data_IF_605491504115
#
_entry.id   IF_605491504115
#
_cell.length_a   1.000
_cell.length_b   1.000
_cell.length_c   1.000
_cell.angle_alpha   90.00
_cell.angle_beta   90.00
_cell.angle_gamma   90.00
#
_symmetry.space_group_name_H-M   'P 1'
#
loop_
_entity.id
_entity.type
_entity.pdbx_description
1 polymer ?
#
# COMPACT_ATOMS: atom_id res chain seq x y z
N UNK A 1 -1.62 -32.05 -0.12
CA UNK A 1 -2.18 -31.93 1.38
C UNK A 1 -1.22 -30.74 1.60
N UNK A 2 -1.87 -29.57 2.81
CA UNK A 2 -0.72 -28.80 3.36
C UNK A 2 -0.37 -29.38 4.39
N UNK A 3 1.26 -29.69 4.24
CA UNK A 3 1.68 -30.26 5.45
C UNK A 3 1.42 -29.51 6.90
N UNK A 4 1.73 -30.32 8.19
CA UNK A 4 1.94 -29.99 9.13
C UNK A 4 2.86 -28.70 9.63
N UNK A 5 2.95 -28.18 9.05
CA UNK A 5 4.16 -27.08 9.06
C UNK A 5 3.53 -25.73 9.85
N UNK A 6 4.41 -24.91 10.43
CA UNK A 6 4.04 -23.74 11.21
C UNK A 6 4.91 -22.67 10.25
N UNK A 7 4.24 -21.93 10.20
CA UNK A 7 4.18 -20.49 9.37
C UNK A 7 4.22 -19.36 10.27
N UNK A 8 5.23 -18.70 10.32
CA UNK A 8 5.39 -17.48 11.01
C UNK A 8 5.49 -15.96 9.67
N UNK A 9 4.59 -15.23 10.00
CA UNK A 9 4.74 -14.29 9.25
C UNK A 9 4.81 -12.73 10.22
N UNK A 10 5.74 -11.99 10.29
CA UNK A 10 5.98 -11.14 11.17
C UNK A 10 6.02 -9.62 10.25
N UNK A 11 5.29 -8.61 11.19
CA UNK A 11 5.75 -7.27 10.51
C UNK A 11 5.42 -6.54 12.12
N UNK A 12 6.13 -4.86 11.66
CA UNK A 12 5.46 -4.01 13.13
C UNK A 12 3.97 -3.57 12.88
N UNK A 13 3.54 -3.82 12.16
CA UNK A 13 2.01 -3.15 12.59
C UNK A 13 1.32 -4.00 13.32
N UNK A 14 0.15 -3.10 14.21
CA UNK A 14 -0.32 -3.51 15.41
C UNK A 14 -1.58 -4.37 14.62
N UNK A 15 -2.00 -5.38 15.50
CA UNK A 15 -3.29 -6.15 15.69
C UNK A 15 -3.76 -5.85 16.60
N UNK A 16 -5.23 -5.78 16.24
CA UNK A 16 -6.30 -4.98 17.33
C UNK A 16 -6.64 -6.43 18.32
N UNK A 17 -7.03 -6.10 19.54
CA UNK A 17 -7.54 -7.57 20.08
C UNK A 17 -8.85 -6.82 20.98
N UNK A 18 -9.89 -7.51 20.65
CA UNK A 18 -11.42 -7.19 21.51
C UNK A 18 -11.38 -7.77 22.86
N UNK A 19 -11.20 -7.14 24.19
CA UNK A 19 -11.13 -8.03 25.52
C UNK A 19 -12.26 -8.60 25.66
N UNK A 20 -13.72 -8.11 25.06
CA UNK A 20 -14.91 -8.24 25.30
C UNK A 20 -15.28 -9.75 24.35
N UNK A 21 -15.01 -10.04 23.07
CA UNK A 21 -15.17 -10.92 22.48
C UNK A 21 -14.32 -11.96 22.31
N UNK A 22 -13.35 -11.48 22.94
CA UNK A 22 -11.91 -11.99 22.87
C UNK A 22 -11.23 -13.08 21.15
N UNK A 23 -11.47 -11.56 20.56
CA UNK A 23 -11.47 -11.79 19.03
C UNK A 23 -9.86 -10.82 18.72
N UNK A 24 -9.75 -11.59 17.45
CA UNK A 24 -8.45 -10.18 16.61
C UNK A 24 -8.92 -9.86 15.74
N UNK A 25 -8.48 -8.87 15.36
CA UNK A 25 -8.94 -7.57 14.17
C UNK A 25 -7.56 -7.05 13.55
N UNK A 26 -7.78 -6.73 12.29
CA UNK A 26 -6.90 -6.04 11.62
C UNK A 26 -7.15 -5.05 10.64
N UNK A 27 -6.48 -3.74 10.62
CA UNK A 27 -6.84 -3.06 9.08
C UNK A 27 -6.38 -3.18 8.25
N UNK A 28 -5.21 -3.53 8.09
CA UNK A 28 -4.22 -4.22 6.23
C UNK A 28 -4.34 -6.06 6.60
N UNK A 29 -5.02 -6.57 7.84
CA UNK A 29 -4.58 -8.38 8.16
C UNK A 29 -6.47 -8.91 8.22
N UNK A 30 -6.42 -9.66 6.93
CA UNK A 30 -7.47 -10.46 7.07
C UNK A 30 -7.48 -12.01 7.02
N UNK A 31 -8.38 -12.69 7.15
CA UNK A 31 -8.66 -13.94 6.67
C UNK A 31 -7.94 -14.48 5.08
N UNK A 32 -7.82 -13.36 4.40
CA UNK A 32 -7.19 -13.73 2.66
C UNK A 32 -6.08 -13.92 2.95
N UNK A 33 -5.56 -12.85 4.22
CA UNK A 33 -3.94 -13.10 3.96
C UNK A 33 -3.19 -14.37 4.64
N UNK A 34 -4.42 -15.07 6.03
CA UNK A 34 -3.63 -16.23 6.44
C UNK A 34 -3.90 -17.29 5.24
N UNK A 35 -5.36 -17.29 4.62
CA UNK A 35 -5.23 -18.00 3.86
C UNK A 35 -4.16 -18.19 2.65
N UNK A 36 -3.22 -17.04 2.35
CA UNK A 36 -2.61 -16.71 1.29
C UNK A 36 -1.34 -17.76 2.04
N UNK A 37 -0.59 -17.46 3.30
CA UNK A 37 0.67 -17.87 4.03
C UNK A 37 -0.08 -19.53 4.04
N UNK A 38 -1.31 -19.73 4.25
CA UNK A 38 -1.58 -21.52 4.47
C UNK A 38 -1.38 -22.52 3.00
N UNK A 39 -0.65 -21.59 2.01
CA UNK A 39 -0.59 -22.33 0.92
C UNK A 39 1.21 -22.83 1.23
N UNK A 40 2.00 -22.48 2.24
CA UNK A 40 2.92 -22.83 2.60
C UNK A 40 2.78 -24.12 4.18
N UNK A 41 2.03 -23.83 5.21
CA UNK A 41 1.40 -25.37 5.61
C UNK A 41 0.42 -24.83 6.36
N UNK A 42 -0.50 -25.75 7.75
CA UNK A 42 -1.37 -25.76 8.14
C UNK A 42 -2.00 -24.81 8.95
N UNK A 43 -0.49 -24.39 9.90
CA UNK A 43 -0.39 -23.38 11.07
C UNK A 43 0.27 -22.47 10.83
N UNK A 44 -0.56 -21.10 10.84
CA UNK A 44 -0.03 -19.47 10.31
C UNK A 44 0.02 -18.52 11.87
N UNK A 45 0.87 -18.33 12.06
CA UNK A 45 1.10 -17.50 13.35
C UNK A 45 1.75 -16.07 12.98
N UNK A 46 0.83 -14.90 13.40
CA UNK A 46 1.34 -13.30 13.13
C UNK A 46 2.35 -13.17 14.64
N UNK A 47 3.66 -12.66 14.15
CA UNK A 47 4.31 -11.74 15.18
C UNK A 47 4.10 -10.64 15.09
N UNK A 48 3.23 -10.17 16.31
CA UNK A 48 2.81 -8.50 15.90
C UNK A 48 2.59 -7.67 17.15
N UNK A 49 2.76 -6.56 17.45
CA UNK A 49 2.03 -5.72 18.59
C UNK A 49 0.51 -5.66 18.51
N UNK A 50 0.44 -6.24 19.69
CA UNK A 50 -1.22 -6.06 20.32
C UNK A 50 -1.75 -4.74 20.40
N UNK A 51 -2.59 -4.60 20.01
CA UNK A 51 -3.10 -2.69 20.98
C UNK A 51 -5.18 -3.47 21.21
N UNK A 52 -5.28 -2.80 22.24
CA UNK A 52 -6.77 -3.08 22.66
C UNK A 52 -7.37 -2.02 22.21
N UNK A 53 -8.92 -3.03 21.32
CA UNK A 53 -9.51 -2.45 20.28
C UNK A 53 -11.32 -2.09 21.08
N UNK A 54 -11.63 -0.80 21.54
CA UNK A 54 -13.07 -0.82 22.04
C UNK A 54 -13.97 -1.61 21.40
N UNK A 55 -14.52 -2.20 21.60
CA UNK A 55 -15.69 -2.95 20.96
C UNK A 55 -16.50 -1.94 20.25
N UNK A 56 -16.66 -1.25 20.58
CA UNK A 56 -17.82 -0.31 19.34
C UNK A 56 -16.64 0.23 18.21
N UNK A 57 -15.74 -0.28 18.27
CA UNK A 57 -14.25 0.50 17.05
C UNK A 57 -14.35 -1.13 16.00
N UNK A 58 -14.79 -1.94 16.60
CA UNK A 58 -14.31 -3.32 15.68
C UNK A 58 -15.20 -3.74 14.51
N UNK A 59 -16.12 -3.17 14.06
CA UNK A 59 -17.11 -2.87 13.18
C UNK A 59 -16.14 -1.83 11.92
N UNK A 60 -15.12 -1.49 11.96
CA UNK A 60 -14.21 -0.73 11.11
C UNK A 60 -12.74 -1.71 10.33
N UNK A 61 -12.91 -2.56 11.36
CA UNK A 61 -11.37 -3.64 11.62
C UNK A 61 -12.15 -5.23 10.45
N UNK A 62 -11.39 -5.94 9.58
CA UNK A 62 -11.46 -7.15 9.74
C UNK A 62 -11.35 -8.02 10.90
N UNK A 63 -12.17 -8.77 11.06
CA UNK A 63 -12.17 -9.89 11.93
C UNK A 63 -10.99 -10.94 11.31
N UNK A 64 -10.58 -11.63 12.65
CA UNK A 64 -9.32 -12.84 12.06
C UNK A 64 -10.35 -13.75 12.90
N UNK A 65 -10.77 -14.99 12.00
CA UNK A 65 -11.22 -16.20 12.19
C UNK A 65 -10.53 -17.60 11.90
N UNK A 66 -9.88 -17.60 10.89
CA UNK A 66 -9.22 -18.52 10.47
C UNK A 66 -8.67 -19.84 11.31
N UNK A 67 -9.62 -20.68 11.31
CA UNK A 67 -8.60 -21.51 11.99
C UNK A 67 -7.30 -22.13 11.85
N UNK A 68 -6.65 -22.66 13.00
CA UNK A 68 -5.29 -22.87 12.82
C UNK A 68 -4.39 -21.60 12.90
N UNK A 69 -5.10 -20.20 12.87
CA UNK A 69 -4.10 -19.07 13.45
C UNK A 69 -4.14 -18.46 14.04
N UNK A 70 -2.79 -18.31 15.12
CA UNK A 70 -2.83 -17.84 16.14
C UNK A 70 -2.08 -16.00 16.24
N UNK A 71 -1.90 -15.83 17.28
CA UNK A 71 -1.29 -14.32 17.49
C UNK A 71 -0.11 -14.40 18.32
N UNK A 72 1.25 -14.25 18.08
CA UNK A 72 2.48 -13.89 19.26
C UNK A 72 2.52 -12.62 19.40
N UNK A 73 1.96 -12.19 20.14
CA UNK A 73 2.39 -10.70 20.86
C UNK A 73 3.83 -9.99 21.21
N UNK A 74 3.92 -8.88 20.29
CA UNK A 74 6.08 -8.76 20.76
C UNK A 74 4.89 -7.60 21.60
N UNK A 75 6.38 -6.55 22.86
CA UNK A 75 6.12 -5.34 23.24
C UNK A 75 5.96 -4.00 22.19
N UNK A 76 5.79 -3.05 22.27
CA UNK A 76 6.24 -2.09 21.18
C UNK A 76 7.58 -1.55 21.48
N UNK A 77 8.60 -1.32 20.59
CA UNK A 77 10.22 -0.78 20.76
C UNK A 77 10.49 -0.22 19.66
N UNK A 78 9.77 0.66 19.12
CA UNK A 78 9.29 1.71 18.03
C UNK A 78 10.33 3.13 18.20
N UNK A 79 10.10 3.47 19.72
CA UNK A 79 10.47 4.46 19.90
C UNK A 79 11.78 4.77 20.95
N UNK A 80 12.55 5.43 21.10
CA UNK A 80 13.60 5.31 21.17
C UNK A 80 13.50 5.29 23.09
N UNK A 81 12.27 5.61 23.69
CA UNK A 81 12.73 4.93 25.14
C UNK A 81 11.78 3.31 25.46
N UNK A 82 10.73 2.91 24.60
CA UNK A 82 10.65 1.93 24.60
C UNK A 82 11.38 0.80 23.84
N UNK A 83 12.35 1.05 23.08
CA UNK A 83 13.49 0.62 22.31
C UNK A 83 14.55 -0.14 23.45
N UNK A 84 14.66 0.84 24.35
CA UNK A 84 15.90 0.50 25.08
C UNK A 84 15.10 -0.16 26.30
N UNK A 85 13.89 0.18 26.42
CA UNK A 85 13.30 -1.09 28.14
C UNK A 85 12.77 -2.22 27.33
N UNK A 86 12.37 -2.48 26.30
CA UNK A 86 11.79 -3.60 25.63
C UNK A 86 12.48 -4.62 24.48
N UNK A 87 13.35 -4.18 23.74
CA UNK A 87 14.49 -4.59 22.64
C UNK A 87 14.77 -6.15 23.22
N UNK A 88 15.29 -6.28 24.16
CA UNK A 88 15.34 -7.55 24.99
C UNK A 88 14.54 -8.75 25.09
N UNK A 89 13.53 -8.28 25.67
CA UNK A 89 12.30 -9.01 25.88
C UNK A 89 11.38 -9.01 24.11
N UNK A 90 11.47 -8.20 23.53
CA UNK A 90 11.42 -8.71 21.76
C UNK A 90 12.20 -9.59 21.40
N UNK A 91 13.46 -9.23 21.61
CA UNK A 91 14.19 -9.95 20.82
C UNK A 91 14.44 -11.73 21.10
N UNK A 92 14.03 -12.08 22.50
CA UNK A 92 13.41 -13.63 22.89
C UNK A 92 12.67 -13.62 22.60
N UNK A 93 11.43 -13.13 22.22
CA UNK A 93 9.90 -13.53 22.01
C UNK A 93 10.23 -13.87 20.54
N UNK A 94 10.54 -13.00 19.55
CA UNK A 94 11.10 -13.06 18.17
C UNK A 94 12.18 -14.47 17.67
N UNK A 95 12.53 -14.81 19.10
CA UNK A 95 14.12 -15.52 18.80
C UNK A 95 13.36 -16.99 19.00
N UNK A 96 12.19 -17.19 20.13
CA UNK A 96 11.56 -18.62 20.30
C UNK A 96 10.59 -19.00 19.07
N UNK A 97 9.84 -18.11 18.75
CA UNK A 97 8.96 -17.98 17.27
C UNK A 97 10.12 -18.34 15.89
N UNK A 98 10.64 -17.54 15.98
CA UNK A 98 11.92 -18.44 15.06
C UNK A 98 12.16 -19.65 14.68
N UNK A 99 12.65 -20.19 16.13
CA UNK A 99 12.90 -21.80 16.32
C UNK A 99 11.50 -22.55 16.16
N UNK A 100 10.30 -22.25 16.39
CA UNK A 100 9.63 -23.19 16.61
C UNK A 100 9.11 -23.13 14.91
N UNK A 101 8.90 -22.07 14.46
CA UNK A 101 8.34 -22.31 12.86
C UNK A 101 9.49 -22.55 11.95
N UNK A 102 8.85 -23.49 11.03
CA UNK A 102 9.25 -23.67 9.85
C UNK A 102 9.75 -23.06 8.53
N UNK A 103 8.82 -21.58 8.40
CA UNK A 103 8.82 -20.76 7.25
C UNK A 103 8.76 -19.43 7.72
N UNK A 104 9.17 -18.99 7.61
CA UNK A 104 9.77 -17.47 7.95
C UNK A 104 9.21 -16.53 7.22
N UNK A 105 8.60 -15.73 7.04
CA UNK A 105 7.50 -14.58 6.19
C UNK A 105 7.92 -13.49 6.98
N UNK A 106 8.30 -12.25 6.33
CA UNK A 106 8.92 -10.91 6.55
C UNK A 106 8.65 -10.44 5.68
N UNK A 107 7.60 -9.44 6.06
CA UNK A 107 6.72 -8.54 5.61
C UNK A 107 7.58 -7.02 6.10
N UNK A 108 8.71 -6.69 5.07
CA UNK A 108 9.42 -5.20 5.26
C UNK A 108 9.10 -3.87 4.43
N UNK A 109 9.54 -2.80 5.42
CA UNK A 109 10.43 -2.63 6.13
C UNK A 109 9.54 -2.92 7.91
N UNK A 110 10.13 -3.43 8.21
CA UNK A 110 10.09 -4.13 9.51
C UNK A 110 11.36 -4.32 10.70
N UNK A 111 11.09 -3.54 11.74
CA UNK A 111 12.44 -3.74 12.82
C UNK A 111 12.14 -4.80 13.12
N UNK A 112 11.13 -5.72 13.81
CA UNK A 112 10.91 -6.83 14.25
C UNK A 112 11.30 -7.52 13.17
N UNK A 113 10.78 -7.60 11.94
CA UNK A 113 11.14 -8.59 11.04
C UNK A 113 12.82 -8.33 10.26
N UNK A 114 13.82 -7.24 10.81
CA UNK A 114 15.15 -7.16 10.76
C UNK A 114 15.89 -8.28 11.83
N UNK A 115 15.30 -7.86 13.01
CA UNK A 115 16.08 -8.98 13.74
C UNK A 115 15.57 -10.61 13.41
N UNK A 116 14.33 -10.93 13.51
CA UNK A 116 14.03 -12.26 12.78
C UNK A 116 14.77 -12.56 11.03
N UNK A 117 14.97 -11.59 10.61
CA UNK A 117 16.14 -12.34 9.39
C UNK A 117 17.18 -12.59 9.90
N UNK A 118 17.53 -11.85 10.97
CA UNK A 118 19.50 -12.34 11.30
C UNK A 118 19.16 -13.86 12.23
N UNK A 119 17.77 -13.91 13.19
CA UNK A 119 17.46 -15.19 13.59
C UNK A 119 17.30 -16.08 12.53
N UNK A 120 16.74 -16.63 11.71
CA UNK A 120 16.52 -17.15 10.64
C UNK A 120 17.64 -17.52 10.03
N UNK A 121 18.71 -16.35 9.76
CA UNK A 121 19.41 -17.08 8.85
C UNK A 121 20.63 -17.96 9.97
N UNK A 122 20.78 -17.46 11.07
CA UNK A 122 21.37 -18.17 12.13
C UNK A 122 20.84 -19.57 12.56
N UNK A 123 19.80 -20.12 11.93
CA UNK A 123 18.79 -21.39 12.41
C UNK A 123 19.19 -22.15 11.04
N UNK A 124 19.26 -20.91 9.80
CA UNK A 124 18.99 -21.92 8.94
C UNK A 124 17.59 -22.35 8.57
N UNK A 125 16.58 -21.36 8.57
CA UNK A 125 15.27 -21.25 8.51
C UNK A 125 15.25 -20.88 7.09
N UNK A 126 13.89 -21.60 6.14
CA UNK A 126 13.18 -21.01 5.01
C UNK A 126 12.60 -19.30 5.43
N UNK A 127 13.32 -18.80 4.45
CA UNK A 127 12.49 -16.65 4.48
C UNK A 127 12.06 -16.70 3.05
N UNK A 128 11.17 -15.94 3.63
CA UNK A 128 10.32 -15.60 2.12
C UNK A 128 10.39 -13.90 2.59
N UNK A 129 10.50 -12.95 1.74
CA UNK A 129 10.55 -11.89 2.20
C UNK A 129 9.76 -11.26 1.56
N UNK A 130 8.51 -10.24 2.21
CA UNK A 130 7.88 -9.00 1.31
C UNK A 130 8.31 -7.72 1.29
N UNK A 131 8.71 -7.30 0.38
CA UNK A 131 9.51 -5.87 0.46
C UNK A 131 7.80 -4.72 -0.32
N UNK A 132 7.45 -4.35 0.53
CA UNK A 132 6.06 -3.34 0.17
C UNK A 132 6.12 -1.99 0.43
N UNK A 133 7.47 -1.12 0.87
CA UNK A 133 7.56 0.30 1.18
C UNK A 133 9.19 0.45 0.86
N UNK A 134 9.11 1.59 0.54
CA UNK A 134 10.77 2.66 0.88
C UNK A 134 10.97 2.71 2.03
N UNK A 135 11.91 2.37 2.86
CA UNK A 135 12.25 2.52 4.20
C UNK A 135 13.04 4.15 4.21
N UNK A 136 13.52 4.34 3.07
CA UNK A 136 13.91 5.69 3.18
C UNK A 136 13.05 6.56 3.20
N UNK A 137 11.72 6.52 2.24
CA UNK A 137 10.63 7.38 1.63
C UNK A 137 9.61 7.92 3.37
N UNK A 138 9.84 6.45 3.64
CA UNK A 138 9.22 6.74 4.81
C UNK A 138 9.60 7.23 6.18
N UNK A 139 11.17 7.54 6.27
CA UNK A 139 12.07 8.35 7.59
C UNK A 139 12.19 9.31 7.05
N UNK A 140 12.24 9.79 5.94
CA UNK A 140 12.48 10.64 5.16
C UNK A 140 11.25 12.08 5.14
N UNK A 141 9.76 11.46 5.28
CA UNK A 141 8.79 12.32 5.00
C UNK A 141 8.16 12.06 6.68
N UNK A 142 8.97 11.35 7.62
CA UNK A 142 7.97 11.50 8.92
C UNK A 142 8.59 12.70 9.58
N UNK A 143 9.89 12.81 9.98
CA UNK A 143 10.38 13.77 10.96
C UNK A 143 12.22 14.47 10.28
N UNK A 144 12.35 15.33 10.95
CA UNK A 144 13.31 15.84 11.16
C UNK A 144 14.58 14.47 11.63
N UNK A 145 14.57 13.62 12.43
CA UNK A 145 15.08 12.34 13.19
C UNK A 145 15.18 11.12 11.97
N UNK A 146 14.07 11.74 12.10
CA UNK A 146 13.82 10.58 10.50
C UNK A 146 14.88 10.44 9.31
N UNK A 147 14.63 12.08 9.09
CA UNK A 147 15.63 12.46 7.69
C UNK A 147 17.39 11.74 8.31
N UNK A 148 17.75 11.96 9.16
CA UNK A 148 19.02 11.48 9.97
C UNK A 148 19.36 10.15 9.68
N UNK A 149 18.31 9.32 10.29
CA UNK A 149 18.07 7.89 10.09
C UNK A 149 18.32 7.20 8.56
N UNK A 150 17.60 7.87 7.99
CA UNK A 150 17.10 7.05 6.21
C UNK A 150 17.90 7.10 5.72
N UNK A 151 19.26 7.41 5.19
CA UNK A 151 20.37 7.19 4.87
C UNK A 151 20.88 5.85 5.27
N UNK A 152 21.38 5.64 6.82
CA UNK A 152 22.08 4.68 7.51
C UNK A 152 20.93 3.22 7.18
N UNK A 153 19.27 3.52 7.58
CA UNK A 153 18.82 2.97 7.34
C UNK A 153 18.49 1.92 5.69
N UNK A 154 18.25 2.84 4.94
CA UNK A 154 18.69 2.39 3.40
C UNK A 154 19.61 1.75 3.12
N UNK A 155 20.68 1.84 3.95
CA UNK A 155 21.73 1.12 3.84
C UNK A 155 21.94 -0.20 3.86
N UNK A 156 21.67 -0.10 5.50
CA UNK A 156 21.45 -1.39 5.84
C UNK A 156 20.40 -2.25 5.42
N UNK A 157 19.58 -2.10 4.83
CA UNK A 157 18.27 -2.82 4.34
C UNK A 157 18.70 -3.35 2.85
N UNK A 158 19.44 -2.17 2.43
CA UNK A 158 20.01 -2.74 0.46
C UNK A 158 21.08 -3.75 1.13
N UNK A 159 22.21 -3.99 2.43
CA UNK A 159 23.06 -4.91 2.51
C UNK A 159 21.78 -6.09 2.91
N UNK A 160 21.14 -6.13 3.92
CA UNK A 160 20.39 -7.38 4.04
C UNK A 160 19.77 -8.02 3.06
N UNK A 161 19.00 -6.88 2.21
CA UNK A 161 18.33 -7.54 1.17
C UNK A 161 19.18 -8.07 -0.21
N UNK A 162 20.76 -7.89 -0.43
CA UNK A 162 21.64 -8.30 -1.58
C UNK A 162 21.53 -9.64 -0.97
N UNK A 163 21.58 -10.24 0.11
CA UNK A 163 21.76 -11.98 0.51
C UNK A 163 20.49 -12.43 0.93
N UNK A 164 18.95 -11.39 0.58
CA UNK A 164 18.16 -12.62 0.47
C UNK A 164 17.41 -13.29 -0.15
N UNK A 165 17.27 -14.48 -0.24
CA UNK A 165 17.14 -15.84 -1.36
C UNK A 165 16.17 -16.00 -2.36
N UNK A 166 14.71 -15.31 -1.24
CA UNK A 166 13.07 -15.50 -1.83
C UNK A 166 12.47 -14.02 -1.73
N UNK A 167 12.50 -13.32 -2.62
CA UNK A 167 11.81 -11.86 -2.35
C UNK A 167 10.44 -11.72 -2.96
N UNK A 168 9.47 -11.02 -2.40
CA UNK A 168 8.28 -10.28 -3.42
C UNK A 168 8.33 -9.29 -2.97
N UNK A 169 8.28 -7.70 -4.21
CA UNK A 169 8.67 -6.89 -4.20
C UNK A 169 6.90 -6.34 -4.56
N UNK A 170 6.26 -5.27 -4.27
CA UNK A 170 4.74 -5.04 -4.85
C UNK A 170 5.34 -4.63 -5.59
N UNK A 171 6.26 -3.85 -6.01
CA UNK A 171 6.40 -3.19 -7.64
C UNK A 171 7.44 -4.08 -8.26
N UNK A 172 7.16 -3.56 -9.89
CA UNK A 172 7.73 -4.42 -10.34
C UNK A 172 9.42 -3.58 -10.85
N UNK A 173 9.59 -3.02 -10.81
CA UNK A 173 11.06 -2.01 -10.81
C UNK A 173 11.47 -1.10 -9.33
N UNK A 174 10.69 -0.35 -8.99
CA UNK A 174 10.86 0.86 -7.94
C UNK A 174 11.91 0.20 -7.02
N UNK A 175 10.90 -1.30 -5.92
CA UNK A 175 11.63 -1.45 -5.12
C UNK A 175 12.84 -2.45 -5.23
N UNK A 176 12.88 -3.21 -6.12
CA UNK A 176 13.76 -3.99 -7.07
C UNK A 176 15.41 -3.16 -7.27
N UNK A 177 15.34 -1.71 -7.79
CA UNK A 177 16.35 -0.79 -8.19
C UNK A 177 16.78 -0.27 -6.49
N UNK A 178 15.74 -0.43 -5.41
CA UNK A 178 16.00 0.52 -4.36
C UNK A 178 16.81 -0.66 -3.17
N UNK A 179 16.53 -1.65 -3.32
CA UNK A 179 17.00 -2.79 -2.68
C UNK A 179 16.81 -4.13 -3.45
N UNK A 180 18.44 -4.45 -4.09
CA UNK A 180 18.29 -5.37 -4.99
C UNK A 180 18.63 -6.75 -4.18
N UNK A 181 17.72 -7.71 -4.74
CA UNK A 181 18.63 -9.17 -4.01
C UNK A 181 19.29 -9.60 -4.96
N UNK A 182 20.44 -10.22 -5.06
CA UNK A 182 21.16 -11.59 -5.60
C UNK A 182 20.35 -12.93 -5.97
N UNK A 183 19.31 -13.11 -5.00
CA UNK A 183 18.37 -14.33 -4.92
C UNK A 183 17.02 -13.93 -5.89
N UNK A 184 16.56 -15.53 -5.43
CA UNK A 184 15.06 -15.04 -6.61
C UNK A 184 14.20 -14.43 -6.41
N UNK A 185 13.09 -13.34 -7.20
CA UNK A 185 12.75 -12.31 -6.48
C UNK A 185 11.59 -12.26 -7.84
N UNK A 186 10.62 -11.81 -7.53
CA UNK A 186 9.30 -11.70 -8.18
C UNK A 186 8.82 -9.75 -7.81
N UNK A 187 8.07 -9.38 -8.83
CA UNK A 187 7.19 -8.48 -8.90
C UNK A 187 5.98 -8.56 -8.79
N UNK A 188 4.78 -8.42 -7.58
CA UNK A 188 3.67 -9.30 -7.34
C UNK A 188 2.96 -7.98 -6.39
N UNK A 189 2.13 -7.39 -6.89
CA UNK A 189 1.58 -6.34 -5.67
C UNK A 189 0.47 -7.12 -5.18
N UNK A 190 0.05 -6.53 -3.85
CA UNK A 190 -0.93 -6.84 -2.82
C UNK A 190 -1.88 -6.34 -3.11
N UNK A 191 -2.66 -5.28 -4.22
CA UNK A 191 -3.94 -5.13 -4.48
C UNK A 191 -4.78 -6.78 -5.37
N UNK A 192 -5.63 -6.47 -4.73
CA UNK A 192 -6.96 -7.77 -4.96
C UNK A 192 -8.01 -6.66 -5.73
N UNK A 193 -8.04 -6.51 -7.31
CA UNK A 193 -8.93 -6.38 -7.99
C UNK A 193 -9.94 -7.99 -8.64
N UNK A 194 -11.33 -7.13 -8.40
CA UNK A 194 -12.00 -8.18 -8.88
C UNK A 194 -11.88 -7.85 -10.69
N UNK A 195 -12.18 -9.41 -11.08
CA UNK A 195 -12.17 -9.58 -12.67
C UNK A 195 -13.02 -8.44 -13.52
N UNK A 196 -12.01 -7.25 -13.97
CA UNK A 196 -12.71 -6.22 -14.92
C UNK A 196 -13.87 -6.51 -16.07
N UNK A 197 -14.75 -5.91 -16.25
CA UNK A 197 -15.50 -6.13 -17.25
C UNK A 197 -15.65 -4.94 -18.55
N UNK A 198 -15.17 -5.31 -19.89
CA UNK A 198 -15.11 -4.43 -20.57
C UNK A 198 -16.29 -3.18 -20.75
N UNK A 199 -17.01 -3.38 -20.24
CA UNK A 199 -18.55 -2.73 -20.31
C UNK A 199 -18.21 -1.38 -19.38
N UNK A 200 -17.11 -1.56 -18.63
CA UNK A 200 -16.78 -0.29 -17.33
C UNK A 200 -15.83 0.43 -18.52
N UNK A 201 -15.30 0.14 -19.55
CA UNK A 201 -14.62 1.06 -20.60
C UNK A 201 -15.30 1.69 -21.29
N UNK A 202 -16.51 0.94 -22.19
CA UNK A 202 -17.34 1.66 -22.58
C UNK A 202 -18.15 2.24 -21.79
N UNK A 203 -18.90 2.49 -20.75
CA UNK A 203 -19.65 3.20 -19.86
C UNK A 203 -18.71 4.28 -19.85
N UNK A 204 -17.62 4.42 -18.99
CA UNK A 204 -16.19 5.39 -19.09
C UNK A 204 -16.18 6.13 -20.40
N UNK A 205 -15.84 5.71 -21.43
CA UNK A 205 -15.83 6.04 -22.88
C UNK A 205 -16.91 7.13 -23.47
N UNK A 206 -18.05 6.54 -22.87
CA UNK A 206 -19.47 7.16 -22.75
C UNK A 206 -19.61 8.36 -22.25
N UNK A 207 -19.57 8.23 -21.12
CA UNK A 207 -19.39 9.53 -20.18
C UNK A 207 -18.32 10.34 -20.70
N UNK A 208 -17.46 10.10 -20.78
CA UNK A 208 -16.41 11.25 -21.51
C UNK A 208 -16.99 12.00 -22.82
N UNK A 209 -17.65 11.38 -23.70
CA UNK A 209 -17.94 12.36 -24.61
C UNK A 209 -19.31 13.03 -24.20
N UNK A 210 -19.99 12.88 -23.54
CA UNK A 210 -20.89 13.89 -22.67
C UNK A 210 -20.90 14.33 -21.95
N UNK A 211 -19.61 14.59 -21.34
CA UNK A 211 -19.41 15.34 -20.08
C UNK A 211 -19.56 16.98 -20.89
N UNK A 212 -20.06 17.75 -19.89
CA UNK A 212 -20.26 19.26 -19.87
C UNK A 212 -20.37 19.27 -18.28
N UNK A 213 -19.69 20.93 -18.55
CA UNK A 213 -19.08 21.37 -17.25
C UNK A 213 -17.82 21.41 -16.79
N UNK A 214 -17.44 21.39 -15.48
CA UNK A 214 -15.83 21.62 -15.14
C UNK A 214 -15.75 20.01 -14.63
N UNK A 215 -14.39 20.05 -14.97
CA UNK A 215 -13.88 18.11 -14.72
C UNK A 215 -13.71 18.07 -13.12
N UNK A 216 -14.43 16.88 -12.60
CA UNK A 216 -14.10 16.73 -11.43
C UNK A 216 -12.74 15.67 -11.50
N UNK A 217 -12.08 15.95 -10.22
CA UNK A 217 -10.65 15.84 -9.86
C UNK A 217 -11.40 14.72 -8.71
N UNK A 218 -10.62 13.53 -8.60
CA UNK A 218 -11.08 12.67 -7.22
C UNK A 218 -9.37 12.29 -6.44
N UNK A 219 -9.34 12.17 -5.53
CA UNK A 219 -8.17 11.22 -4.99
C UNK A 219 -8.86 10.27 -3.55
N UNK A 220 -8.05 8.94 -3.64
CA UNK A 220 -8.68 8.19 -2.15
C UNK A 220 -7.59 8.53 -1.67
N UNK A 221 -7.17 8.53 -0.16
CA UNK A 221 -6.18 8.58 0.50
C UNK A 221 -6.74 9.51 2.18
N UNK A 222 -5.98 8.76 3.23
CA UNK A 222 -5.76 9.45 4.07
C UNK A 222 -5.76 11.15 4.35
N UNK A 223 -6.66 11.80 4.73
CA UNK A 223 -6.60 12.75 4.82
C UNK A 223 -6.01 13.90 5.86
N UNK A 224 -5.38 13.12 7.17
CA UNK A 224 -4.55 13.63 7.94
C UNK A 224 -3.22 13.74 7.83
N UNK A 225 -2.50 13.35 6.33
CA UNK A 225 -1.16 12.80 5.83
C UNK A 225 -0.89 13.63 4.90
N UNK A 226 -0.52 14.33 5.48
CA UNK A 226 0.48 15.66 4.57
C UNK A 226 1.46 14.83 3.34
N UNK A 227 2.01 13.84 3.35
CA UNK A 227 2.67 13.54 2.35
C UNK A 227 1.79 12.38 1.39
N UNK A 228 0.58 12.90 1.37
CA UNK A 228 -0.44 12.45 0.67
C UNK A 228 -0.82 13.11 -0.75
N UNK A 229 -0.22 14.67 -0.29
CA UNK A 229 -0.06 15.62 -1.12
C UNK A 229 -1.19 16.14 -1.99
N UNK A 230 -2.36 16.30 -1.19
CA UNK A 230 -3.84 16.85 -1.47
C UNK A 230 -4.06 18.57 -1.91
N UNK A 231 -3.21 19.03 -0.57
CA UNK A 231 -2.84 20.72 -0.38
C UNK A 231 -2.47 21.01 -1.91
N UNK A 232 -1.69 20.02 -2.42
CA UNK A 232 -0.85 20.65 -3.58
C UNK A 232 -1.44 20.94 -4.82
N UNK A 233 -2.84 19.97 -4.46
CA UNK A 233 -4.04 19.86 -6.09
C UNK A 233 -4.51 20.87 -5.70
N UNK A 234 -5.31 21.30 -4.09
CA UNK A 234 -6.26 22.64 -3.58
C UNK A 234 -5.39 23.36 -3.91
N UNK A 235 -4.28 23.70 -4.33
CA UNK A 235 -3.04 24.89 -4.45
C UNK A 235 -3.22 25.20 -5.71
N UNK A 236 -3.40 24.38 -6.53
CA UNK A 236 -3.14 23.55 -7.79
C UNK A 236 -4.01 24.61 -8.85
N UNK A 237 -5.68 24.24 -8.06
CA UNK A 237 -6.76 24.57 -8.62
C UNK A 237 -7.04 26.29 -8.14
N UNK A 238 -6.57 26.32 -6.83
CA UNK A 238 -6.67 27.72 -6.66
C UNK A 238 -5.80 28.93 -7.33
N UNK A 239 -5.00 28.38 -8.41
CA UNK A 239 -4.25 29.43 -9.46
C UNK A 239 -5.04 29.30 -10.24
N UNK A 240 -5.22 28.33 -10.97
CA UNK A 240 -6.31 27.68 -12.13
C UNK A 240 -7.53 28.40 -12.20
N UNK A 241 -8.46 28.33 -10.78
CA UNK A 241 -9.60 29.79 -10.31
C UNK A 241 -9.46 30.62 -11.04
N UNK A 242 -7.97 31.51 -10.85
CA UNK A 242 -7.87 32.56 -11.08
C UNK A 242 -7.53 33.15 -12.58
N UNK A 243 -7.24 31.85 -13.20
CA UNK A 243 -7.44 32.05 -14.57
C UNK A 243 -8.32 31.90 -15.53
N UNK A 244 -9.36 31.87 -14.59
CA UNK A 244 -11.18 31.15 -15.28
C UNK A 244 -11.05 29.57 -15.18
N UNK A 245 -10.69 28.79 -14.68
CA UNK A 245 -10.31 27.21 -15.15
C UNK A 245 -11.07 26.83 -13.76
N UNK A 246 -12.16 26.33 -13.84
CA UNK A 246 -12.50 25.92 -12.89
C UNK A 246 -12.38 24.27 -12.93
N UNK A 247 -12.23 23.45 -11.80
CA UNK A 247 -12.08 21.73 -11.64
C UNK A 247 -12.88 22.07 -10.08
N UNK A 248 -13.89 20.81 -10.34
CA UNK A 248 -14.01 20.52 -8.69
C UNK A 248 -13.10 19.48 -7.86
N UNK A 249 -13.21 19.12 -7.09
CA UNK A 249 -11.75 18.41 -6.06
C UNK A 249 -12.56 17.81 -5.48
N UNK A 250 -12.66 16.24 -5.22
CA UNK A 250 -13.32 15.05 -4.44
C UNK A 250 -12.32 14.42 -3.71
N UNK A 251 -12.44 14.25 -2.55
CA UNK A 251 -11.58 13.56 -1.18
C UNK A 251 -12.14 12.85 -0.34
N UNK A 252 -11.90 11.51 -0.84
CA UNK A 252 -12.89 10.30 0.11
C UNK A 252 -11.27 9.72 0.79
N UNK A 253 -11.10 9.57 2.27
CA UNK A 253 -10.80 8.54 3.28
C UNK A 253 -11.02 9.18 4.52
N UNK A 254 -10.25 8.73 5.52
CA UNK A 254 -10.04 8.22 6.97
C UNK A 254 -9.35 9.32 7.06
N UNK A 255 -9.10 10.43 8.95
CA UNK A 255 -8.24 11.28 9.52
C UNK A 255 -9.22 12.51 9.56
N UNK A 256 -8.37 13.41 10.14
CA UNK A 256 -8.40 14.56 10.60
C UNK A 256 -8.85 15.97 9.11
N UNK A 257 -9.77 16.08 8.68
CA UNK A 257 -9.96 16.87 7.36
C UNK A 257 -9.70 18.47 7.35
N UNK A 258 -9.08 19.12 8.86
CA UNK A 258 -9.37 20.16 8.96
C UNK A 258 -8.02 21.36 8.36
N UNK A 259 -6.74 20.19 8.11
CA UNK A 259 -5.88 21.01 7.25
C UNK A 259 -6.21 21.04 5.71
N UNK A 260 -6.61 20.26 5.41
CA UNK A 260 -7.67 20.23 3.77
C UNK A 260 -8.48 21.72 3.54
N UNK A 261 -9.51 21.72 4.72
CA UNK A 261 -10.14 22.76 4.73
C UNK A 261 -9.86 23.64 4.52
N UNK A 262 -8.94 24.19 5.82
CA UNK A 262 -7.88 25.35 5.83
C UNK A 262 -7.21 25.80 4.20
N UNK A 263 -6.72 24.24 3.85
CA UNK A 263 -5.72 24.97 2.74
C UNK A 263 -6.82 25.62 1.38
N UNK A 264 -8.23 24.75 1.34
CA UNK A 264 -9.53 25.22 0.63
C UNK A 264 -9.85 26.49 0.45
N UNK A 265 -9.84 27.29 1.92
CA UNK A 265 -10.26 28.32 2.69
C UNK A 265 -8.95 29.20 1.58
N UNK A 266 -7.78 29.01 2.68
CA UNK A 266 -6.78 30.00 1.90
C UNK A 266 -6.55 30.06 0.34
N UNK A 267 -6.92 29.35 -0.70
CA UNK A 267 -6.96 29.12 -2.07
C UNK A 267 -7.84 29.89 -2.38
N UNK A 268 -9.26 30.13 -1.46
CA UNK A 268 -10.50 30.70 -2.08
C UNK A 268 -11.15 29.77 -3.54
N UNK A 269 -10.91 28.40 -3.07
CA UNK A 269 -11.73 27.01 -3.97
C UNK A 269 -12.56 26.22 -2.96
N UNK A 270 -13.26 26.69 -1.65
CA UNK A 270 -14.09 26.11 -0.72
C UNK A 270 -14.76 25.66 -1.58
N UNK A 271 -15.83 26.29 -2.32
CA UNK A 271 -16.85 26.00 -3.46
C UNK A 271 -16.25 24.46 -4.20
N UNK A 272 -15.41 24.68 -4.82
CA UNK A 272 -14.46 23.50 -5.54
C UNK A 272 -14.15 22.25 -5.00
N UNK A 273 -13.89 22.12 -3.45
CA UNK A 273 -13.48 21.18 -2.54
C UNK A 273 -14.40 20.81 -1.89
N UNK A 274 -14.56 19.57 -2.36
CA UNK A 274 -16.02 18.33 -1.96
C UNK A 274 -14.34 17.31 -0.48
N UNK A 275 -14.63 16.94 0.61
CA UNK A 275 -14.39 16.58 0.95
C UNK A 275 -15.32 15.15 1.85
N UNK A 276 -15.33 14.05 1.54
CA UNK A 276 -16.59 13.20 1.51
C UNK A 276 -16.18 12.66 2.68
N UNK A 277 -14.93 12.33 3.09
CA UNK A 277 -14.67 11.15 4.66
C UNK A 277 -14.40 10.00 3.81
N UNK A 278 -14.76 9.07 4.90
CA UNK A 278 -14.83 7.52 4.89
C UNK A 278 -15.97 6.65 3.97
N UNK A 279 -15.39 5.90 3.09
CA UNK A 279 -16.79 5.37 2.79
C UNK A 279 -16.14 3.72 2.70
N UNK A 280 -17.62 3.03 2.60
CA UNK A 280 -16.91 1.64 2.52
C UNK A 280 -16.40 1.18 1.56
N UNK A 281 -15.07 0.14 1.17
CA UNK A 281 -14.96 -0.25 0.17
C UNK A 281 -15.83 -0.39 -1.12
N UNK A 282 -16.89 -1.43 -1.02
CA UNK A 282 -17.49 -0.90 -2.48
C UNK A 282 -18.06 0.34 -3.01
N UNK A 283 -18.37 1.36 -2.07
CA UNK A 283 -18.66 2.61 -2.47
C UNK A 283 -17.23 3.42 -3.13
N UNK A 284 -16.39 3.07 -2.86
CA UNK A 284 -14.94 3.60 -3.32
C UNK A 284 -14.76 3.41 -4.88
N UNK A 285 -15.60 2.16 -4.92
CA UNK A 285 -15.59 1.89 -6.92
C UNK A 285 -16.70 2.78 -7.44
N UNK A 286 -17.75 3.44 -7.03
CA UNK A 286 -18.78 3.84 -7.19
C UNK A 286 -18.13 5.74 -7.34
N UNK A 287 -17.09 5.71 -6.32
CA UNK A 287 -16.62 7.04 -6.38
C UNK A 287 -15.81 7.14 -7.67
N UNK A 288 -15.21 6.20 -7.79
CA UNK A 288 -14.07 6.11 -8.79
C UNK A 288 -14.91 5.90 -10.35
N UNK A 289 -16.16 5.74 -10.49
CA UNK A 289 -16.87 5.72 -11.66
C UNK A 289 -17.18 7.26 -11.91
N UNK A 290 -17.72 7.96 -10.55
CA UNK A 290 -17.98 9.21 -10.86
C UNK A 290 -17.39 10.33 -11.16
N UNK A 291 -15.97 10.32 -10.76
CA UNK A 291 -15.04 11.30 -11.36
C UNK A 291 -14.58 11.12 -12.93
N UNK A 292 -14.18 11.73 -13.06
CA UNK A 292 -13.71 12.51 -14.23
C UNK A 292 -12.38 11.75 -14.66
N UNK A 293 -10.84 12.60 -13.88
CA UNK A 293 -9.70 12.30 -13.36
C UNK A 293 -9.22 11.93 -12.19
N UNK A 294 -8.64 10.76 -11.67
CA UNK A 294 -8.34 10.45 -10.37
C UNK A 294 -6.57 10.93 -10.34
N UNK A 295 -6.21 11.81 -9.78
CA UNK A 295 -5.04 12.27 -9.08
C UNK A 295 -4.29 11.58 -7.86
N UNK A 296 -3.11 11.64 -8.07
CA UNK A 296 -2.45 10.81 -7.15
C UNK A 296 -0.94 11.21 -6.91
N UNK A 297 -0.83 12.91 -5.56
CA UNK A 297 -0.50 13.66 -5.53
C UNK A 297 0.57 13.36 -4.77
N UNK A 298 1.01 11.64 -4.18
CA UNK A 298 1.86 11.89 -2.99
C UNK A 298 3.11 11.71 -3.04
N UNK A 299 3.76 12.34 -2.22
CA UNK A 299 5.36 12.06 -2.02
C UNK A 299 6.00 10.79 -1.02
N UNK A 300 5.36 9.90 -0.60
CA UNK A 300 5.40 8.50 -0.40
C UNK A 300 4.58 7.49 -0.69
N UNK A 301 4.99 6.96 -1.73
CA UNK A 301 4.42 5.49 -1.77
C UNK A 301 5.35 4.21 -1.75
N UNK A 302 4.69 3.01 -1.84
CA UNK A 302 5.00 1.90 -2.39
C UNK A 302 4.72 1.90 -3.85
N UNK A 303 3.67 0.96 -3.70
CA UNK A 303 2.60 0.40 -5.32
C UNK A 303 1.24 1.15 -4.94
N UNK A 304 0.42 2.41 -5.36
CA UNK A 304 -0.42 2.68 -4.34
C UNK A 304 -1.72 1.81 -5.17
N UNK A 305 -2.56 1.41 -4.21
CA UNK A 305 -4.10 0.33 -4.83
C UNK A 305 -4.99 1.10 -5.04
N UNK A 306 -4.90 2.45 -4.79
CA UNK A 306 -6.12 3.32 -4.85
C UNK A 306 -5.93 3.87 -6.83
N UNK A 307 -4.35 3.72 -7.28
CA UNK A 307 -4.43 3.93 -8.46
C UNK A 307 -4.72 2.94 -9.19
N UNK A 308 -4.16 1.87 -8.85
CA UNK A 308 -4.68 0.69 -9.61
C UNK A 308 -5.95 0.25 -9.50
N UNK A 309 -6.65 0.84 -8.00
CA UNK A 309 -8.41 0.82 -8.21
C UNK A 309 -9.35 1.80 -9.30
N UNK A 310 -8.61 2.91 -9.36
CA UNK A 310 -8.98 3.86 -10.39
C UNK A 310 -8.72 3.64 -11.68
N UNK A 311 -7.93 2.84 -12.35
CA UNK A 311 -7.59 2.29 -13.44
C UNK A 311 -8.35 1.23 -13.58
N UNK A 312 -8.72 0.64 -13.12
CA UNK A 312 -9.93 -0.94 -13.20
C UNK A 312 -11.52 -0.49 -13.00
N UNK A 313 -11.63 0.93 -12.76
CA UNK A 313 -12.69 1.63 -13.28
C UNK A 313 -12.47 2.24 -15.12
N UNK A 314 -11.74 2.43 -15.24
CA UNK A 314 -11.09 3.01 -16.75
C UNK A 314 -10.77 4.29 -16.65
N UNK A 315 -10.71 4.80 -15.15
CA UNK A 315 -10.59 6.23 -14.53
C UNK A 315 -9.22 6.74 -14.96
N UNK A 316 -9.33 7.99 -16.18
CA UNK A 316 -8.06 8.58 -16.65
C UNK A 316 -7.08 9.11 -14.96
N UNK A 317 -5.94 8.89 -15.36
CA UNK A 317 -5.04 9.03 -13.57
C UNK A 317 -3.98 10.25 -13.93
N UNK A 318 -4.02 10.75 -13.32
CA UNK A 318 -2.49 11.59 -13.01
C UNK A 318 -1.73 11.37 -11.76
N UNK A 319 -0.16 11.70 -11.78
CA UNK A 319 0.24 11.31 -10.29
C UNK A 319 1.63 11.97 -10.31
N UNK A 320 2.00 11.63 -9.09
CA UNK A 320 3.49 11.87 -8.81
C UNK A 320 4.38 11.32 -9.07
N UNK A 321 6.11 11.39 -10.12
CA UNK A 321 6.87 10.73 -10.53
C UNK A 321 7.84 10.01 -9.15
N UNK A 322 7.25 9.51 -8.58
CA UNK A 322 7.73 8.68 -7.00
C UNK A 322 7.41 7.40 -7.12
N UNK A 323 8.20 7.00 -6.38
CA UNK A 323 7.91 5.29 -6.36
C UNK A 323 7.12 4.25 -7.23
N UNK A 324 6.67 3.39 -7.14
CA UNK A 324 6.09 2.95 -8.00
C UNK A 324 4.83 3.36 -8.97
N UNK A 325 4.36 4.73 -8.77
CA UNK A 325 3.07 5.04 -9.41
C UNK A 325 3.96 5.42 -11.44
N UNK A 326 5.27 5.56 -11.42
CA UNK A 326 5.51 5.46 -12.78
C UNK A 326 5.61 4.62 -13.14
N UNK A 327 5.52 3.20 -12.58
CA UNK A 327 4.89 1.73 -13.32
C UNK A 327 3.39 1.85 -14.01
N UNK A 328 2.48 2.49 -13.35
CA UNK A 328 1.12 2.45 -13.75
C UNK A 328 0.73 2.96 -14.21
N UNK A 329 1.10 4.71 -14.65
CA UNK A 329 0.45 5.28 -15.50
C UNK A 329 1.68 6.20 -16.18
N UNK A 330 1.44 6.38 -17.67
CA UNK A 330 2.08 6.87 -18.84
C UNK A 330 3.15 8.35 -18.28
N UNK A 331 4.10 8.71 -18.82
CA UNK A 331 5.43 9.17 -18.74
C UNK A 331 4.49 10.78 -18.31
N UNK A 332 3.64 10.82 -19.44
CA UNK A 332 3.15 12.12 -19.89
C UNK A 332 2.02 12.67 -18.70
N UNK A 333 1.47 11.72 -17.90
CA UNK A 333 0.26 11.60 -17.06
C UNK A 333 1.42 12.25 -15.48
N UNK A 334 2.69 12.06 -15.60
CA UNK A 334 3.71 12.29 -14.21
C UNK A 334 3.69 13.62 -14.00
N UNK A 335 3.75 14.41 -12.34
CA UNK A 335 4.65 15.48 -12.23
C UNK A 335 5.48 15.33 -10.89
N UNK A 336 6.26 15.80 -10.91
CA UNK A 336 7.05 15.61 -9.71
C UNK A 336 6.39 16.24 -8.16
N UNK A 337 6.49 15.48 -7.57
CA UNK A 337 6.12 15.75 -6.12
C UNK A 337 6.46 16.83 -5.31
N UNK A 338 4.63 17.87 -5.45
CA UNK A 338 5.00 19.10 -4.68
C UNK A 338 5.34 20.15 -5.49
N UNK A 339 5.36 19.85 -7.05
CA UNK A 339 5.85 20.84 -8.07
C UNK A 339 4.36 21.50 -8.67
N UNK A 340 3.30 22.31 -7.86
CA UNK A 340 2.17 22.56 -8.21
C UNK A 340 2.57 23.12 -9.48
N UNK A 341 3.13 23.67 -10.27
CA UNK A 341 3.52 24.49 -11.35
C UNK A 341 3.21 23.57 -12.28
N UNK A 342 3.79 22.22 -12.24
CA UNK A 342 3.49 20.97 -12.81
C UNK A 342 1.80 20.28 -12.87
N UNK A 343 1.72 20.45 -12.02
CA UNK A 343 -0.08 19.79 -11.63
C UNK A 343 -0.43 20.42 -13.09
N UNK A 344 -0.79 21.98 -12.39
CA UNK A 344 -1.43 22.99 -13.18
C UNK A 344 -1.14 22.42 -15.11
N UNK A 345 0.00 22.48 -15.22
CA UNK A 345 0.44 21.72 -16.82
C UNK A 345 -0.29 20.67 -16.45
N UNK A 346 -0.36 19.85 -15.85
CA UNK A 346 -1.14 18.39 -16.08
C UNK A 346 -2.60 18.80 -16.31
N UNK A 347 -3.16 19.64 -15.49
CA UNK A 347 -4.27 19.75 -14.90
C UNK A 347 -5.24 20.38 -16.81
N UNK A 348 -4.09 21.66 -17.32
CA UNK A 348 -4.46 22.30 -17.98
C UNK A 348 -4.18 20.85 -19.77
N UNK A 349 -3.92 20.05 -19.92
CA UNK A 349 -3.75 19.24 -20.67
C UNK A 349 -5.40 18.10 -20.78
N UNK A 350 -6.09 18.08 -19.40
CA UNK A 350 -7.24 17.39 -19.85
C UNK A 350 -8.35 17.99 -20.46
N UNK A 351 -8.68 17.08 -21.70
CA UNK A 351 -9.82 17.17 -22.53
C UNK A 351 -10.34 15.76 -23.15
N UNK A 352 -11.30 15.63 -23.74
CA UNK A 352 -11.94 14.54 -24.04
C UNK A 352 -11.09 13.50 -24.50
N UNK A 353 -10.26 13.89 -25.85
CA UNK A 353 -9.14 12.51 -26.27
C UNK A 353 -7.78 12.71 -25.42
N UNK A 354 -7.77 13.43 -24.52
CA UNK A 354 -6.98 12.81 -23.66
C UNK A 354 -7.02 11.64 -22.53
N UNK A 355 -8.68 12.08 -21.89
CA UNK A 355 -9.59 11.59 -20.89
C UNK A 355 -9.62 9.87 -21.91
N UNK A 356 -9.85 10.12 -22.97
CA UNK A 356 -10.34 9.34 -23.69
C UNK A 356 -9.12 7.81 -23.87
N UNK A 357 -8.18 8.47 -24.69
CA UNK A 357 -6.75 7.83 -24.42
C UNK A 357 -6.31 7.19 -23.55
N UNK A 358 -6.60 7.96 -21.82
CA UNK A 358 -5.67 7.74 -20.96
C UNK A 358 -6.81 6.35 -20.06
N UNK A 359 -8.03 6.43 -20.46
CA UNK A 359 -9.11 5.65 -19.74
C UNK A 359 -8.69 4.37 -20.64
N UNK A 360 -8.48 3.92 -21.61
CA UNK A 360 -7.99 2.62 -21.91
C UNK A 360 -7.10 2.26 -21.77
N UNK A 361 -5.44 2.62 -21.94
CA UNK A 361 -4.45 2.56 -21.37
C UNK A 361 -4.30 2.01 -19.74
N UNK A 362 -5.07 2.89 -19.32
CA UNK A 362 -5.05 2.92 -18.02
C UNK A 362 -5.97 1.28 -17.09
N UNK A 363 -7.20 0.93 -18.28
CA UNK A 363 -8.22 -0.14 -17.52
C UNK A 363 -6.99 -1.34 -18.60
N UNK A 364 -6.61 -1.45 -19.56
CA UNK A 364 -5.58 -2.39 -20.30
C UNK A 364 -4.58 -2.63 -18.93
N UNK A 365 -4.01 -1.86 -18.47
CA UNK A 365 -2.78 -1.69 -17.69
C UNK A 365 -2.98 -2.40 -16.59
N UNK A 366 -4.75 -2.13 -16.13
CA UNK A 366 -5.18 -2.99 -14.77
C UNK A 366 -5.49 -4.42 -14.80
N UNK A 367 -5.69 -5.06 -15.55
CA UNK A 367 -5.66 -6.07 -16.00
C UNK A 367 -4.57 -7.18 -15.70
N UNK A 368 -3.96 -6.63 -15.69
CA UNK A 368 -1.88 -7.25 -14.79
C UNK A 368 -2.47 -7.44 -13.19
N UNK A 369 -3.31 -6.59 -12.61
CA UNK A 369 -3.38 -6.77 -10.99
C UNK A 369 -4.91 -7.05 -10.71
N UNK A 370 -5.55 -7.86 -11.95
CA UNK A 370 -6.51 -8.72 -11.17
C UNK A 370 -5.86 -9.96 -10.68
N UNK A 371 -6.60 -10.50 -9.55
CA UNK A 371 -6.44 -11.28 -8.42
C UNK A 371 -6.07 -12.60 -8.84
N UNK A 372 -6.65 -13.40 -9.85
CA UNK A 372 -6.16 -14.50 -10.32
C UNK A 372 -4.86 -14.74 -11.04
N UNK A 373 -4.54 -13.19 -12.00
CA UNK A 373 -3.29 -12.97 -12.23
C UNK A 373 -2.23 -12.87 -11.33
N UNK A 374 -2.53 -11.85 -10.00
CA UNK A 374 -1.38 -12.08 -9.33
C UNK A 374 -1.54 -13.07 -7.99
N UNK A 375 -2.61 -14.28 -8.09
CA UNK A 375 -2.72 -15.22 -7.17
C UNK A 375 -1.70 -16.39 -7.74
N UNK A 376 -1.98 -16.60 -9.53
CA UNK A 376 -1.39 -17.07 -10.23
C UNK A 376 0.20 -16.82 -9.82
N UNK A 377 0.65 -15.38 -10.44
CA UNK A 377 2.09 -15.20 -10.21
C UNK A 377 2.84 -15.64 -8.90
N UNK A 378 2.39 -15.67 -7.95
CA UNK A 378 2.01 -15.56 -6.25
C UNK A 378 2.47 -17.13 -6.51
N UNK A 379 1.60 -17.74 -6.55
CA UNK A 379 1.77 -19.92 -6.41
C UNK A 379 2.90 -19.99 -7.01
N UNK A 380 2.78 -19.58 -8.27
CA UNK A 380 4.12 -20.09 -9.25
C UNK A 380 5.49 -20.41 -8.60
N UNK A 381 5.76 -18.79 -8.01
CA UNK A 381 6.88 -18.16 -7.41
C UNK A 381 7.01 -19.03 -5.74
N UNK A 382 5.94 -19.48 -5.32
CA UNK A 382 5.76 -20.14 -4.01
C UNK A 382 6.08 -21.58 -3.61
N UNK A 383 5.76 -22.51 -5.09
CA UNK A 383 6.01 -23.76 -5.52
C UNK A 383 7.73 -23.50 -5.71
N UNK A 384 8.23 -22.65 -6.44
CA UNK A 384 10.19 -22.19 -6.92
C UNK A 384 10.20 -22.06 -5.69
N UNK A 385 9.63 -21.53 -4.26
CA UNK A 385 10.38 -20.89 -2.84
C UNK A 385 10.22 -22.60 -1.95
N UNK A 386 9.67 -23.42 -2.10
CA UNK A 386 9.46 -25.20 -1.68
C UNK A 386 10.23 -25.63 -2.26
N UNK A 387 10.53 -25.76 -3.54
CA UNK A 387 11.39 -26.24 -4.32
C UNK A 387 12.78 -26.26 -3.75
N UNK A 388 13.42 -24.76 -3.54
CA UNK A 388 14.34 -24.25 -3.12
C UNK A 388 14.91 -24.72 -1.71
N UNK A 389 13.46 -24.54 -1.14
CA UNK A 389 13.73 -25.47 0.60
C UNK A 389 13.90 -26.91 0.32
N UNK A 390 13.75 -27.45 0.05
CA UNK A 390 13.47 -29.04 -0.06
C UNK A 390 12.31 -29.66 0.29
N UNK A 391 11.25 -29.05 0.04
CA UNK A 391 9.62 -29.32 0.73
C UNK A 391 8.89 -30.21 -0.17
N UNK A 392 9.57 -29.80 -1.40
CA UNK A 392 8.53 -30.35 -2.60
C UNK A 392 9.77 -30.74 -3.61
N UNK A 393 9.51 -31.60 -4.46
CA UNK A 393 10.77 -31.85 -5.80
C UNK A 393 10.19 -31.18 -6.86
#
# INVERSE_FOLDING_TARGET
>A
MAEERKILFIHDGPIYYDELSKKYFGIHYDDNLIKRYSYFGKYVSFLMRLRKLPSYESIKYSRLNSLNFSVIEIPNFKSIRYYLLNKAKAKRIINAAVIEHDIIIIRMPSAAGTIAYHLARKYNKPVLIEMVACVFDALWNYDWRGKIQAHYKMYSYKRMMVDAKHTIYVTNKFLQKRYPTKGKSIGCSDVELVQADDSILENRLKRILKKNGPIVLGTTAALDVPYKGQSDVIKAIGKLKKEGIIFIYKLVGQGDQSNLKLAAERNNVRDQVEIIGSLPHSDVFNFLEEIDVYIQPSKQEGLPRAVVEAMSRACPALGSNIAGIPELIDKECLFDAGKIDQIIEKLKMINNYWMQKQAGKNFEKAKEYQKEELKSRREAFYDQCLVDWGFIE
#
